data_IF_680512973019
#
_entry.id   IF_680512973019
#
_cell.length_a   1.000
_cell.length_b   1.000
_cell.length_c   1.000
_cell.angle_alpha   90.00
_cell.angle_beta   90.00
_cell.angle_gamma   90.00
#
_symmetry.space_group_name_H-M   'P 1'
#
loop_
_entity.id
_entity.type
_entity.pdbx_description
1 polymer ?
#
# COMPACT_ATOMS: atom_id res chain seq x y z
N UNK A 1 27.15 -16.51 3.51
CA UNK A 1 27.63 -15.34 2.64
C UNK A 1 26.52 -14.11 3.62
N UNK A 2 26.99 -12.78 4.07
CA UNK A 2 26.36 -12.00 4.52
C UNK A 2 25.80 -11.31 3.66
N UNK A 3 23.79 -11.75 3.48
CA UNK A 3 23.18 -11.27 2.50
C UNK A 3 23.33 -9.30 2.61
N UNK A 4 23.15 -8.88 1.14
CA UNK A 4 22.93 -7.62 1.23
C UNK A 4 21.97 -6.65 1.85
N UNK A 5 21.87 -5.52 2.53
CA UNK A 5 20.73 -5.49 2.77
C UNK A 5 19.50 -4.73 1.83
N UNK A 6 18.61 -5.40 2.24
CA UNK A 6 17.63 -5.06 1.60
C UNK A 6 17.05 -3.25 0.75
N UNK A 7 16.84 -2.88 0.18
CA UNK A 7 16.70 -1.43 -0.26
C UNK A 7 15.26 -1.33 -0.53
N UNK A 8 14.78 -0.68 -0.03
CA UNK A 8 13.22 0.20 -0.01
C UNK A 8 13.05 1.22 -0.63
N UNK A 9 12.48 1.62 -1.76
CA UNK A 9 12.41 3.13 -2.23
C UNK A 9 11.26 3.71 -2.46
N UNK A 10 11.15 4.87 -1.76
CA UNK A 10 9.52 5.31 -1.79
C UNK A 10 9.36 6.38 -3.50
N UNK A 11 8.53 6.61 -3.56
CA UNK A 11 8.08 7.44 -4.40
C UNK A 11 7.58 6.93 -5.94
N UNK A 12 6.67 7.69 -6.52
CA UNK A 12 6.34 7.76 -8.11
C UNK A 12 7.07 8.67 -9.45
N UNK A 13 7.81 8.70 -9.02
CA UNK A 13 8.78 9.37 -9.93
C UNK A 13 9.36 8.76 -11.38
N UNK A 14 8.20 9.08 -12.42
CA UNK A 14 8.63 8.36 -13.71
C UNK A 14 10.01 8.28 -14.32
N UNK A 15 10.77 9.44 -14.48
CA UNK A 15 11.63 9.27 -15.21
C UNK A 15 12.93 9.15 -14.19
N UNK A 16 13.09 9.39 -13.03
CA UNK A 16 14.34 8.82 -12.07
C UNK A 16 14.37 8.35 -11.00
N UNK A 17 13.40 8.37 -9.72
CA UNK A 17 12.75 7.34 -8.78
C UNK A 17 12.77 5.88 -9.52
N UNK A 18 11.22 5.83 -10.17
CA UNK A 18 11.15 4.45 -10.73
C UNK A 18 12.28 3.57 -11.59
N UNK A 19 13.08 4.37 -12.12
CA UNK A 19 14.64 4.07 -12.53
C UNK A 19 15.40 3.75 -11.55
N UNK A 20 15.89 4.26 -10.73
CA UNK A 20 16.55 4.09 -9.50
C UNK A 20 16.18 2.62 -8.84
N UNK A 21 14.68 2.91 -8.38
CA UNK A 21 13.90 1.60 -8.18
C UNK A 21 14.35 0.21 -9.14
N UNK A 22 13.92 0.23 -10.29
CA UNK A 22 14.49 -0.78 -11.15
C UNK A 22 16.05 -1.34 -11.08
N UNK A 23 16.89 0.08 -10.68
CA UNK A 23 18.25 -0.88 -10.99
C UNK A 23 18.70 -1.03 -9.66
N UNK A 24 18.58 -0.67 -8.72
CA UNK A 24 19.05 -0.90 -7.21
C UNK A 24 17.77 -1.40 -5.84
N UNK A 25 16.24 -1.36 -6.32
CA UNK A 25 16.01 -1.65 -4.64
C UNK A 25 15.38 -3.05 -4.63
N UNK A 26 15.15 -3.53 -3.78
CA UNK A 26 14.10 -4.87 -4.09
C UNK A 26 13.28 -4.89 -3.38
N UNK A 27 12.95 -3.65 -2.99
CA UNK A 27 11.28 -3.17 -2.70
C UNK A 27 10.89 -1.92 -3.09
N UNK A 28 9.85 -1.29 -3.68
CA UNK A 28 9.62 -0.01 -3.98
C UNK A 28 8.00 0.36 -3.33
N UNK A 29 7.65 1.20 -2.80
CA UNK A 29 6.41 1.92 -2.38
C UNK A 29 5.76 3.36 -2.46
N UNK A 30 4.90 3.32 -2.42
CA UNK A 30 3.71 4.09 -3.10
C UNK A 30 2.48 4.27 -2.39
N UNK A 31 2.06 5.06 -2.71
CA UNK A 31 0.81 5.64 -2.38
C UNK A 31 -0.07 6.05 -3.77
N UNK A 32 -1.49 6.12 -3.73
CA UNK A 32 -2.59 6.57 -5.05
C UNK A 32 -3.08 5.02 -5.16
N UNK A 33 -4.57 5.55 -6.03
CA UNK A 33 -5.61 5.21 -6.19
C UNK A 33 -5.07 3.83 -7.03
N UNK A 34 -6.14 2.93 -7.12
CA UNK A 34 -5.76 1.93 -8.01
C UNK A 34 -5.21 1.94 -9.59
N UNK A 35 -5.58 2.81 -9.87
CA UNK A 35 -5.33 3.07 -11.66
C UNK A 35 -3.84 3.87 -11.58
N UNK A 36 -3.40 4.43 -10.59
CA UNK A 36 -1.68 5.28 -10.18
C UNK A 36 -1.05 4.53 -10.04
N UNK A 37 -1.45 3.53 -9.05
CA UNK A 37 -0.69 2.42 -8.62
C UNK A 37 -0.48 1.54 -9.97
N UNK A 38 -1.34 0.68 -10.74
CA UNK A 38 -1.31 0.31 -11.91
C UNK A 38 -0.15 1.07 -13.17
N UNK A 39 -0.61 2.21 -13.15
CA UNK A 39 -0.01 3.18 -14.58
C UNK A 39 1.70 3.14 -13.68
N UNK A 40 2.11 3.22 -12.57
CA UNK A 40 3.04 3.66 -11.63
C UNK A 40 4.11 1.76 -12.26
N UNK A 41 3.40 0.61 -11.89
CA UNK A 41 3.88 -0.11 -11.88
C UNK A 41 4.43 -1.06 -13.42
N UNK A 42 3.35 -0.41 -14.47
CA UNK A 42 3.85 -0.65 -15.77
C UNK A 42 5.00 0.05 -16.08
N UNK A 43 5.28 1.85 -15.57
CA UNK A 43 6.18 1.80 -15.94
C UNK A 43 7.75 1.62 -15.12
N UNK A 44 7.53 1.10 -13.85
CA UNK A 44 8.54 0.61 -13.52
C UNK A 44 8.97 -1.04 -14.08
N UNK A 45 8.25 -1.78 -14.77
CA UNK A 45 8.48 -2.68 -15.14
C UNK A 45 9.15 -2.26 -16.93
N UNK A 46 8.68 -1.56 -17.15
CA UNK A 46 9.25 -0.72 -18.63
C UNK A 46 11.41 -0.63 -18.28
N UNK A 47 11.55 -0.26 -17.13
CA UNK A 47 12.67 0.54 -16.19
C UNK A 47 13.20 -1.02 -16.50
N UNK A 48 12.77 -1.96 -15.71
CA UNK A 48 13.66 -3.08 -15.24
C UNK A 48 13.54 -3.87 -17.05
N UNK A 49 13.02 -4.06 -17.83
CA UNK A 49 13.30 -4.47 -18.60
C UNK A 49 14.36 -3.52 -19.52
N UNK A 50 14.63 -2.18 -19.61
CA UNK A 50 15.59 -1.74 -20.01
C UNK A 50 16.70 -1.73 -19.55
N UNK A 51 17.13 -2.28 -18.05
CA UNK A 51 18.13 -2.25 -17.59
C UNK A 51 18.03 -4.28 -17.09
N UNK A 52 17.97 -4.89 -17.92
CA UNK A 52 17.49 -6.35 -18.36
C UNK A 52 17.63 -6.86 -16.18
N UNK A 53 16.65 -6.47 -15.66
CA UNK A 53 15.82 -7.06 -14.34
C UNK A 53 15.02 -7.90 -14.53
N UNK A 54 14.65 -8.47 -13.79
CA UNK A 54 13.25 -9.13 -13.69
C UNK A 54 12.47 -8.28 -12.78
N UNK A 55 11.41 -7.65 -13.50
CA UNK A 55 10.47 -7.13 -12.03
C UNK A 55 9.59 -7.94 -10.57
N UNK A 56 9.58 -8.77 -10.83
CA UNK A 56 9.51 -9.81 -10.09
C UNK A 56 10.48 -9.74 -8.63
N UNK A 57 11.54 -9.47 -9.47
CA UNK A 57 12.48 -9.54 -8.20
C UNK A 57 12.34 -8.05 -7.24
N UNK A 58 11.21 -7.47 -7.51
CA UNK A 58 10.99 -6.11 -6.63
C UNK A 58 9.62 -6.17 -6.31
N UNK A 59 10.07 -6.19 -4.94
CA UNK A 59 8.56 -6.17 -3.79
C UNK A 59 7.82 -5.18 -4.20
N UNK A 60 6.50 -4.78 -4.30
CA UNK A 60 5.75 -3.37 -4.38
C UNK A 60 4.81 -3.37 -3.55
N UNK A 61 4.84 -2.52 -2.70
CA UNK A 61 4.07 -2.54 -1.45
C UNK A 61 3.25 -0.85 -1.96
N UNK A 62 2.59 -1.01 -0.83
CA UNK A 62 1.02 0.04 -0.65
C UNK A 62 1.22 0.91 0.46
N UNK A 63 1.37 2.24 1.02
CA UNK A 63 0.89 2.75 2.00
C UNK A 63 -0.28 3.27 1.86
N UNK A 64 -0.93 3.20 2.93
CA UNK A 64 -2.64 4.31 2.80
C UNK A 64 -2.77 4.51 4.68
N UNK A 65 -3.36 5.51 4.79
CA UNK A 65 -3.90 5.77 6.13
C UNK A 65 -5.61 4.69 6.22
N UNK A 66 -5.39 3.99 7.38
CA UNK A 66 -6.49 2.91 7.42
C UNK A 66 -7.35 3.03 8.86
N UNK A 67 -8.23 3.14 8.75
CA UNK A 67 -9.18 3.24 10.14
C UNK A 67 -10.37 2.09 9.71
N UNK A 68 -10.56 1.23 10.91
CA UNK A 68 -11.27 -0.11 10.35
C UNK A 68 -12.44 0.33 11.89
N UNK A 69 -13.92 0.40 11.07
CA UNK A 69 -14.99 0.35 11.62
C UNK A 69 -16.28 -0.28 11.31
N UNK A 70 -17.55 -0.50 12.33
CA UNK A 70 -18.25 -1.29 11.49
C UNK A 70 -19.13 -0.61 10.48
N UNK A 71 -19.20 0.60 11.03
CA UNK A 71 -20.14 1.78 10.40
C UNK A 71 -18.81 2.53 9.57
N UNK A 72 -19.08 3.02 8.26
CA UNK A 72 -17.79 3.64 7.73
C UNK A 72 -17.97 5.03 7.42
N UNK A 73 -19.33 5.55 8.09
CA UNK A 73 -19.31 7.21 8.25
C UNK A 73 -18.50 7.21 9.43
N UNK A 74 -18.70 6.13 10.42
CA UNK A 74 -17.61 6.01 11.55
C UNK A 74 -16.19 6.24 11.38
N UNK A 75 -15.67 5.22 10.67
CA UNK A 75 -14.34 5.00 9.74
C UNK A 75 -13.96 6.51 9.60
N UNK A 76 -14.72 6.86 8.68
CA UNK A 76 -14.16 8.33 7.90
C UNK A 76 -13.95 9.31 9.25
N UNK A 77 -14.87 9.75 9.91
CA UNK A 77 -15.00 10.52 11.08
C UNK A 77 -13.63 10.52 12.17
N UNK A 78 -13.22 9.05 12.16
CA UNK A 78 -12.16 8.79 13.02
C UNK A 78 -10.84 9.19 12.50
N UNK A 79 -10.83 9.00 10.81
CA UNK A 79 -9.99 9.44 10.26
C UNK A 79 -9.73 10.85 10.09
N UNK A 80 -10.83 11.51 10.09
CA UNK A 80 -10.56 12.63 9.71
C UNK A 80 -10.23 13.51 10.63
N UNK A 81 -10.62 13.08 12.34
CA UNK A 81 -10.44 13.91 13.51
C UNK A 81 -8.66 13.40 13.68
N UNK A 82 -8.37 12.16 13.47
CA UNK A 82 -7.06 11.90 13.37
C UNK A 82 -5.97 12.94 12.66
N UNK A 83 -6.38 13.20 11.40
CA UNK A 83 -5.72 14.11 10.19
C UNK A 83 -5.90 15.06 11.02
N UNK A 84 -6.95 15.92 11.28
CA UNK A 84 -7.24 17.19 11.64
C UNK A 84 -6.07 17.52 13.37
N UNK A 85 -6.13 16.47 13.86
CA UNK A 85 -5.23 16.42 14.98
C UNK A 85 -3.85 16.62 14.69
N UNK A 86 -3.63 15.73 13.50
CA UNK A 86 -1.93 16.24 13.28
C UNK A 86 -1.46 17.06 12.25
N UNK A 87 -2.92 18.06 11.96
CA UNK A 87 -2.82 18.94 10.94
C UNK A 87 -2.20 19.26 9.36
N UNK A 88 -3.00 17.51 9.13
CA UNK A 88 -2.54 17.07 7.90
C UNK A 88 -3.48 17.89 6.91
N UNK A 89 -3.14 18.39 5.47
CA UNK A 89 -3.97 19.03 4.90
C UNK A 89 -4.72 17.34 3.47
N UNK A 90 -4.27 16.41 3.70
CA UNK A 90 -4.94 15.39 3.39
C UNK A 90 -6.32 15.57 3.24
N UNK A 91 -6.42 15.55 1.92
CA UNK A 91 -8.26 14.79 1.34
C UNK A 91 -8.83 13.54 1.61
N UNK A 92 -9.40 13.02 2.36
CA UNK A 92 -9.90 11.92 2.23
C UNK A 92 -10.76 11.06 1.15
N UNK A 93 -9.87 10.40 0.73
CA UNK A 93 -10.84 9.77 -1.22
C UNK A 93 -10.77 8.61 -0.92
N UNK A 94 -12.04 7.79 -0.93
CA UNK A 94 -12.74 6.68 -0.59
C UNK A 94 -11.76 5.44 -1.76
N UNK A 95 -11.66 6.02 -2.94
CA UNK A 95 -10.38 5.54 -4.00
C UNK A 95 -9.39 5.30 -3.21
N UNK A 96 -8.86 5.98 -2.75
CA UNK A 96 -7.27 6.03 -1.90
C UNK A 96 -7.51 5.51 -0.78
N UNK A 97 -8.22 5.94 0.34
CA UNK A 97 -7.83 5.59 1.73
C UNK A 97 -8.59 4.82 2.18
N UNK A 98 -8.02 3.80 3.22
CA UNK A 98 -8.57 2.55 3.70
C UNK A 98 -9.40 2.61 4.82
N UNK A 99 -10.90 2.53 4.80
CA UNK A 99 -11.95 3.43 5.97
C UNK A 99 -13.10 2.63 5.80
N UNK A 100 -13.88 1.33 6.74
CA UNK A 100 -14.52 0.86 6.93
C UNK A 100 -14.76 -0.40 7.60
N UNK A 101 -15.32 -1.57 7.10
CA UNK A 101 -15.32 -2.51 7.62
C UNK A 101 -13.85 -3.53 6.97
N UNK A 102 -13.50 -4.49 7.70
CA UNK A 102 -12.24 -5.66 7.09
C UNK A 102 -12.74 -6.28 6.01
N UNK A 103 -13.93 -6.45 5.90
CA UNK A 103 -14.06 -6.84 4.13
C UNK A 103 -13.93 -6.12 3.29
N UNK A 104 -14.47 -4.53 3.70
CA UNK A 104 -14.55 -3.69 2.69
C UNK A 104 -13.43 -3.17 2.23
N UNK A 105 -12.06 -3.25 3.58
CA UNK A 105 -10.74 -3.13 2.78
C UNK A 105 -10.15 -3.49 2.45
N UNK A 106 -10.40 -4.98 2.38
CA UNK A 106 -9.84 -6.23 1.93
C UNK A 106 -10.55 -6.17 0.58
N UNK A 107 -11.46 -6.12 0.23
CA UNK A 107 -11.76 -5.98 -1.25
C UNK A 107 -11.39 -4.81 -1.62
N UNK A 108 -11.16 -3.68 -1.46
CA UNK A 108 -10.41 -2.28 -1.76
C UNK A 108 -9.00 -3.04 -1.89
N UNK A 109 -8.62 -3.50 -1.01
CA UNK A 109 -6.83 -4.06 -1.02
C UNK A 109 -6.91 -5.24 -2.67
N UNK A 110 -7.65 -5.96 -1.95
CA UNK A 110 -7.36 -6.70 -3.45
C UNK A 110 -7.14 -6.40 -5.07
N UNK A 111 -7.45 -4.96 -5.73
CA UNK A 111 -7.56 -4.05 -6.43
C UNK A 111 -6.57 -4.26 -7.14
N UNK A 112 -5.66 -3.81 -5.55
CA UNK A 112 -4.09 -3.92 -6.16
C UNK A 112 -3.22 -5.02 -6.32
N UNK A 113 -3.95 -6.14 -5.33
CA UNK A 113 -3.34 -7.47 -5.84
C UNK A 113 -3.10 -7.74 -7.19
N UNK A 114 -3.49 -7.60 -7.82
CA UNK A 114 -4.36 -7.50 -9.29
C UNK A 114 -2.89 -6.99 -10.33
N UNK A 115 -1.88 -5.70 -9.50
CA UNK A 115 -1.20 -5.11 -10.08
C UNK A 115 0.04 -5.48 -9.81
N UNK A 116 0.33 -6.61 -8.71
CA UNK A 116 1.10 -7.24 -8.60
C UNK A 116 1.87 -6.17 -6.83
N UNK A 117 0.91 -5.44 -6.00
CA UNK A 117 1.05 -4.96 -4.88
C UNK A 117 0.77 -6.13 -3.66
N UNK A 118 1.65 -6.40 -2.78
CA UNK A 118 1.75 -7.56 -2.30
C UNK A 118 1.99 -7.52 -0.55
N UNK A 119 2.35 -6.01 -0.24
CA UNK A 119 2.43 -5.38 1.03
C UNK A 119 1.96 -4.37 1.26
N UNK A 120 0.70 -4.26 1.91
CA UNK A 120 0.10 -3.38 2.71
C UNK A 120 0.81 -2.84 3.71
N UNK A 121 1.69 -1.40 4.00
CA UNK A 121 1.62 -0.29 5.25
C UNK A 121 0.15 0.17 5.65
N UNK A 122 0.56 -0.09 6.63
CA UNK A 122 -1.06 0.45 7.43
C UNK A 122 -0.65 1.73 7.88
N UNK A 123 -0.89 2.99 7.39
CA UNK A 123 -0.19 4.59 8.04
C UNK A 123 -1.50 4.80 9.33
N UNK A 124 -1.47 4.99 10.59
CA UNK A 124 -1.83 4.96 11.57
C UNK A 124 -1.44 6.17 12.44
N UNK A 125 -2.24 7.55 12.20
CA UNK A 125 -2.19 8.32 12.71
C UNK A 125 -1.64 8.96 14.24
N UNK A 126 -1.20 9.33 15.18
CA UNK A 126 -1.36 9.83 16.02
C UNK A 126 -2.74 10.73 16.51
N UNK A 127 -3.27 10.93 17.18
CA UNK A 127 -3.38 9.79 18.55
C UNK A 127 -3.56 8.15 17.79
N UNK A 128 -2.93 7.11 18.24
CA UNK A 128 -3.19 5.77 17.63
C UNK A 128 -4.26 5.34 17.77
N UNK A 129 -4.81 4.67 16.91
CA UNK A 129 -6.37 3.70 16.98
C UNK A 129 -5.86 2.62 17.24
N UNK A 130 -6.17 2.57 18.56
CA UNK A 130 -6.56 0.97 19.01
C UNK A 130 -7.26 -0.08 18.44
N UNK A 131 -8.62 0.81 18.44
CA UNK A 131 -9.85 -0.42 17.32
C UNK A 131 -9.43 -0.99 16.11
N UNK A 132 -8.54 0.41 15.40
CA UNK A 132 -8.12 -0.48 14.39
C UNK A 132 -7.11 -1.24 14.46
N UNK A 133 -5.66 -0.85 15.15
CA UNK A 133 -4.91 -2.07 15.41
C UNK A 133 -5.50 -3.22 16.19
N UNK A 134 -5.80 -3.53 16.75
CA UNK A 134 -7.19 -4.78 17.69
C UNK A 134 -7.53 -5.36 16.21
N UNK A 135 -7.94 -5.07 15.25
CA UNK A 135 -8.53 -5.49 14.16
C UNK A 135 -7.87 -5.54 12.81
N UNK A 136 -6.56 -5.26 12.87
CA UNK A 136 -5.49 -5.92 11.36
C UNK A 136 -5.45 -7.18 11.53
N UNK A 137 -5.57 -8.11 12.10
CA UNK A 137 -5.24 -9.40 12.25
C UNK A 137 -6.63 -9.95 11.44
N UNK A 138 -7.74 -9.42 11.94
CA UNK A 138 -8.75 -10.04 10.61
C UNK A 138 -8.63 -9.71 9.70
N UNK A 139 -8.11 -8.35 9.23
CA UNK A 139 -7.64 -7.91 8.11
C UNK A 139 -6.97 -8.81 7.19
N UNK A 140 -6.04 -8.80 7.63
CA UNK A 140 -4.77 -9.90 7.17
C UNK A 140 -5.17 -11.24 7.16
N UNK A 141 -6.18 -12.06 7.84
CA UNK A 141 -6.90 -13.56 6.90
C UNK A 141 -7.65 -13.06 5.94
N UNK A 142 -8.48 -11.91 5.75
CA UNK A 142 -9.38 -11.94 4.72
C UNK A 142 -8.50 -11.08 3.66
N UNK A 143 -7.37 -10.52 3.38
CA UNK A 143 -6.68 -10.24 2.54
C UNK A 143 -5.89 -11.62 2.08
N UNK A 144 -5.38 -12.19 3.06
CA UNK A 144 -4.60 -13.56 2.76
C UNK A 144 -5.53 -14.65 1.72
N UNK A 145 -6.55 -14.74 2.03
CA UNK A 145 -7.84 -15.39 1.06
C UNK A 145 -7.52 -15.23 -0.21
N UNK A 146 -7.39 -13.97 -0.45
CA UNK A 146 -7.31 -13.63 -1.94
C UNK A 146 -5.86 -13.73 -2.66
N UNK A 147 -5.24 -14.31 -2.30
CA UNK A 147 -3.19 -13.90 -2.73
C UNK A 147 -3.11 -15.51 -3.35
N UNK A 148 -2.62 -15.51 -4.42
CA UNK A 148 -2.24 -16.61 -5.26
C UNK A 148 -0.92 -17.40 -4.17
N UNK A 149 -1.61 -18.45 -4.80
CA UNK A 149 -0.90 -19.92 -3.70
C UNK A 149 1.32 -19.36 -3.59
N UNK A 150 1.66 -19.11 -2.11
CA UNK A 150 2.92 -19.25 -1.90
C UNK A 150 3.37 -17.43 -1.52
N UNK A 151 2.51 -16.63 -1.66
CA UNK A 151 2.61 -15.21 -0.97
C UNK A 151 1.92 -14.78 0.19
N UNK A 152 0.93 -16.22 1.12
CA UNK A 152 0.41 -16.49 2.31
C UNK A 152 1.51 -16.76 3.39
#
# INVERSE_FOLDING_TARGET
GAGSLPILIGGGGEKKTLRTVATYAQGWNINGDVATAAHKAEVLRRHCEAVGRDPLDIEHTLVHFCVLRDDIDEARRVLQAALDANGSSHIIDPEHDFFGNEEQVAAQWRRYLEHGFTHLIVDIPSPFDLETIERLPRLRELVAEGLPPGLS
#
